data_IF_816232042010
#
_entry.id   IF_816232042010
#
_cell.length_a   1.000
_cell.length_b   1.000
_cell.length_c   1.000
_cell.angle_alpha   90.00
_cell.angle_beta   90.00
_cell.angle_gamma   90.00
#
_symmetry.space_group_name_H-M   'P 1'
#
loop_
_entity.id
_entity.type
_entity.pdbx_description
1 polymer ?
#
# COMPACT_ATOMS: atom_id res chain seq x y z
N UNK A 1 13.71 -32.89 15.13
CA UNK A 1 13.29 -33.19 13.57
C UNK A 1 12.31 -32.79 13.45
N UNK A 2 11.22 -33.25 13.47
CA UNK A 2 9.79 -32.69 13.02
C UNK A 2 9.11 -31.33 14.22
N UNK A 3 9.69 -31.64 15.16
CA UNK A 3 9.47 -30.34 16.10
C UNK A 3 10.29 -28.77 15.77
N UNK A 4 11.21 -28.93 15.51
CA UNK A 4 11.51 -27.07 15.02
C UNK A 4 11.32 -27.27 13.54
N UNK A 5 11.08 -27.68 12.97
CA UNK A 5 10.09 -27.34 11.45
C UNK A 5 8.91 -26.31 11.76
N UNK A 6 8.19 -27.00 12.81
CA UNK A 6 6.56 -26.42 13.55
C UNK A 6 6.60 -25.18 13.73
N UNK A 7 8.28 -25.21 14.86
CA UNK A 7 8.15 -23.49 15.35
C UNK A 7 8.38 -22.38 14.65
N UNK A 8 9.24 -22.82 13.31
CA UNK A 8 9.11 -21.49 12.11
C UNK A 8 7.96 -21.51 11.03
N UNK A 9 6.45 -22.04 11.53
CA UNK A 9 5.22 -21.49 11.15
C UNK A 9 4.42 -20.37 11.27
N UNK A 10 5.15 -19.63 12.28
CA UNK A 10 4.72 -17.89 11.98
C UNK A 10 5.21 -16.77 11.77
N UNK A 11 6.80 -16.83 11.44
CA UNK A 11 7.77 -15.77 11.60
C UNK A 11 7.84 -15.38 10.35
N UNK A 12 7.02 -15.85 9.37
CA UNK A 12 6.99 -15.38 7.49
C UNK A 12 6.23 -14.13 7.12
N UNK A 13 6.60 -13.13 7.94
CA UNK A 13 6.25 -11.61 7.04
C UNK A 13 7.55 -11.02 7.73
N UNK A 14 8.65 -10.68 7.14
CA UNK A 14 9.70 -10.11 6.88
C UNK A 14 9.60 -9.67 5.22
N UNK A 15 9.45 -7.70 6.00
CA UNK A 15 9.09 -7.13 4.42
C UNK A 15 10.57 -6.52 3.95
N UNK A 16 10.76 -7.15 3.06
CA UNK A 16 12.06 -5.94 2.52
C UNK A 16 12.15 -5.38 0.91
N UNK A 17 12.74 -3.93 1.45
CA UNK A 17 12.45 -2.66 0.78
C UNK A 17 13.71 -2.37 0.30
N UNK A 18 14.12 -2.86 -0.82
CA UNK A 18 15.40 -2.03 -1.77
C UNK A 18 15.13 -2.95 -3.23
N UNK A 19 14.83 -2.24 -4.11
CA UNK A 19 15.05 -1.94 -5.45
C UNK A 19 14.69 -0.65 -6.04
N UNK A 20 16.11 0.04 -5.87
CA UNK A 20 16.08 1.19 -6.18
C UNK A 20 16.71 0.70 -8.12
N UNK A 21 15.64 1.44 -8.50
CA UNK A 21 15.65 1.06 -10.18
C UNK A 21 16.28 2.39 -10.92
N UNK A 22 17.20 2.33 -10.91
CA UNK A 22 18.27 2.69 -12.20
C UNK A 22 18.07 4.25 -11.97
N UNK A 23 19.89 4.34 -11.88
CA UNK A 23 20.73 5.18 -12.68
C UNK A 23 20.80 7.10 -12.94
N UNK A 24 21.89 7.28 -11.70
CA UNK A 24 22.46 8.01 -11.70
C UNK A 24 23.26 8.50 -10.66
N UNK A 25 24.69 8.30 -10.29
CA UNK A 25 25.58 8.60 -9.17
C UNK A 25 25.22 10.29 -8.41
N UNK A 26 24.51 9.71 -7.61
CA UNK A 26 24.12 10.60 -6.30
C UNK A 26 23.81 10.31 -5.10
N UNK A 27 25.13 10.49 -4.53
CA UNK A 27 25.19 10.21 -2.68
C UNK A 27 23.63 10.92 -2.14
N UNK A 28 22.68 9.83 -1.78
CA UNK A 28 21.47 10.26 -1.47
C UNK A 28 20.36 9.25 -1.03
N UNK A 29 21.03 9.24 0.42
CA UNK A 29 20.20 8.60 1.12
C UNK A 29 18.74 9.31 1.25
N UNK A 30 17.57 9.03 0.16
CA UNK A 30 16.11 9.71 0.12
C UNK A 30 16.01 9.30 0.96
N UNK A 31 15.35 10.33 1.97
CA UNK A 31 14.49 10.85 2.90
C UNK A 31 13.51 10.73 2.56
N UNK A 32 12.76 9.62 2.38
CA UNK A 32 10.97 10.46 2.03
C UNK A 32 10.54 11.32 2.44
N UNK A 33 9.51 11.98 1.91
CA UNK A 33 9.73 13.33 2.20
C UNK A 33 8.50 13.35 2.71
N UNK A 34 8.16 13.78 4.27
CA UNK A 34 6.72 13.90 4.92
C UNK A 34 5.52 14.61 4.12
N UNK A 35 6.10 15.25 2.88
CA UNK A 35 5.14 16.19 2.35
C UNK A 35 4.19 15.66 1.47
N UNK A 36 3.86 14.12 1.07
CA UNK A 36 2.93 13.39 0.72
C UNK A 36 1.62 13.23 1.48
N UNK A 37 0.56 13.19 0.58
CA UNK A 37 -0.71 12.78 0.98
C UNK A 37 -0.96 12.27 2.31
N UNK A 38 -0.05 11.20 2.42
CA UNK A 38 0.36 10.01 3.47
C UNK A 38 0.73 10.27 4.67
N UNK A 39 1.21 11.65 4.53
CA UNK A 39 2.03 12.25 5.65
C UNK A 39 3.27 11.02 5.94
N UNK A 40 4.25 10.65 7.28
CA UNK A 40 4.83 9.59 7.50
C UNK A 40 4.97 8.41 7.51
N UNK A 41 3.83 8.05 6.99
CA UNK A 41 3.56 6.64 6.81
C UNK A 41 4.46 5.99 5.95
N UNK A 42 4.51 6.56 4.30
CA UNK A 42 6.06 5.82 3.79
C UNK A 42 6.98 5.89 4.50
N UNK A 43 7.62 7.23 5.25
CA UNK A 43 8.74 6.66 5.87
C UNK A 43 8.88 5.80 7.10
N UNK A 44 8.16 5.00 7.47
CA UNK A 44 7.19 4.23 8.47
C UNK A 44 7.59 3.13 8.13
N UNK A 45 6.28 2.56 7.42
CA UNK A 45 6.91 1.58 6.16
C UNK A 45 8.53 1.46 5.45
N UNK A 46 9.00 2.02 4.80
CA UNK A 46 10.44 2.05 4.65
C UNK A 46 11.35 1.58 5.91
N UNK A 47 11.39 2.49 7.03
CA UNK A 47 11.95 1.77 7.98
C UNK A 47 11.89 0.63 8.61
N UNK A 48 10.67 0.08 8.41
CA UNK A 48 10.07 -1.18 9.23
C UNK A 48 10.76 -1.99 8.06
N UNK A 49 10.93 -1.78 6.82
CA UNK A 49 11.02 -2.56 5.73
C UNK A 49 12.71 -2.92 6.08
N UNK A 50 13.76 -1.91 6.32
CA UNK A 50 14.68 -1.78 6.71
C UNK A 50 15.46 -2.60 7.75
N UNK A 51 14.69 -2.45 8.84
CA UNK A 51 14.65 -2.77 9.81
C UNK A 51 14.63 -4.46 9.73
N UNK A 52 13.23 -4.70 9.61
CA UNK A 52 12.78 -6.59 9.45
C UNK A 52 13.86 -7.30 8.60
N UNK A 53 14.28 -6.36 7.25
CA UNK A 53 15.40 -6.60 6.74
C UNK A 53 17.12 -7.04 7.36
N UNK A 54 17.29 -6.50 8.38
CA UNK A 54 18.12 -6.48 9.56
C UNK A 54 18.25 -7.39 10.33
N UNK A 55 16.88 -7.83 10.93
CA UNK A 55 16.65 -8.87 11.75
C UNK A 55 16.74 -10.06 10.98
N UNK A 56 16.29 -10.37 10.03
CA UNK A 56 16.22 -11.23 8.81
C UNK A 56 17.67 -11.91 8.75
N UNK A 57 18.35 -10.56 8.37
CA UNK A 57 19.99 -11.38 7.77
C UNK A 57 20.62 -11.61 9.39
N UNK A 58 20.32 -11.01 10.28
CA UNK A 58 20.67 -12.07 11.30
C UNK A 58 20.42 -13.43 12.03
N UNK A 59 19.42 -13.91 11.53
CA UNK A 59 19.03 -15.08 11.32
C UNK A 59 20.40 -16.01 11.02
N UNK A 60 21.38 -15.41 10.43
CA UNK A 60 22.28 -16.18 9.52
C UNK A 60 23.42 -16.76 10.75
N UNK A 61 23.09 -15.86 11.88
CA UNK A 61 24.20 -16.16 13.48
C UNK A 61 23.94 -16.73 14.50
N UNK A 62 22.23 -17.28 14.33
CA UNK A 62 21.40 -18.13 15.34
C UNK A 62 22.52 -19.47 14.86
N UNK A 63 23.25 -20.13 16.51
CA UNK A 63 23.28 -21.19 16.41
C UNK A 63 22.28 -21.88 17.50
N UNK A 64 21.84 -21.18 18.51
CA UNK A 64 21.59 -21.70 19.94
C UNK A 64 19.88 -21.25 20.14
N UNK A 65 19.14 -22.39 20.48
CA UNK A 65 17.50 -22.53 20.86
C UNK A 65 17.04 -20.55 21.69
N UNK A 66 18.48 -20.42 22.13
CA UNK A 66 18.62 -19.28 22.90
C UNK A 66 18.47 -17.93 21.67
N UNK A 67 18.96 -17.68 20.92
CA UNK A 67 19.04 -17.36 19.63
C UNK A 67 18.38 -17.13 19.02
N UNK A 68 17.29 -18.04 18.93
CA UNK A 68 16.04 -18.48 18.07
C UNK A 68 14.76 -17.39 18.91
N UNK A 69 14.76 -17.81 20.03
CA UNK A 69 14.14 -17.24 21.36
C UNK A 69 14.55 -15.78 20.75
N UNK A 70 15.08 -14.84 21.05
CA UNK A 70 15.63 -13.43 20.56
C UNK A 70 15.55 -12.83 19.76
N UNK A 71 15.99 -13.43 18.60
CA UNK A 71 15.45 -13.62 16.94
C UNK A 71 13.96 -13.46 16.75
N UNK A 72 12.92 -14.19 17.75
CA UNK A 72 11.68 -14.53 17.42
C UNK A 72 11.21 -13.07 18.58
N UNK A 73 11.91 -13.02 19.26
CA UNK A 73 11.58 -11.32 20.48
C UNK A 73 11.63 -10.21 19.42
N UNK A 74 12.55 -10.18 18.71
CA UNK A 74 13.16 -9.00 18.35
C UNK A 74 11.87 -8.53 17.04
N UNK A 75 11.64 -9.69 16.66
CA UNK A 75 10.81 -9.17 15.38
C UNK A 75 9.35 -9.34 15.77
N UNK A 76 8.88 -9.62 16.88
CA UNK A 76 7.88 -8.91 17.41
C UNK A 76 7.69 -7.66 18.29
N UNK A 77 8.36 -7.39 18.54
CA UNK A 77 9.33 -6.34 19.08
C UNK A 77 9.11 -4.82 18.42
N UNK A 78 9.65 -5.12 16.86
CA UNK A 78 9.54 -4.50 15.89
C UNK A 78 8.17 -4.31 15.41
N UNK A 79 7.06 -5.35 15.07
CA UNK A 79 6.03 -5.47 14.84
C UNK A 79 4.90 -4.47 15.51
N UNK A 80 5.32 -4.50 17.13
CA UNK A 80 4.76 -3.70 17.96
C UNK A 80 5.47 -2.55 18.01
N UNK A 81 5.94 -2.12 18.16
CA UNK A 81 7.01 -0.58 17.36
C UNK A 81 6.21 -0.21 16.48
N UNK A 82 6.36 -0.62 15.26
CA UNK A 82 5.87 -0.37 14.07
C UNK A 82 4.39 -0.26 13.91
N UNK A 83 3.46 -0.94 14.48
CA UNK A 83 2.26 -0.65 14.64
C UNK A 83 1.83 0.15 15.67
N UNK A 84 2.51 0.64 16.83
CA UNK A 84 2.88 2.07 17.65
C UNK A 84 2.71 3.73 16.98
N UNK A 85 3.99 3.07 15.91
CA UNK A 85 4.74 4.46 15.25
C UNK A 85 3.04 4.80 13.98
N UNK A 86 2.89 3.70 13.16
CA UNK A 86 1.46 3.89 12.32
C UNK A 86 0.49 4.36 13.26
N UNK A 87 -0.51 3.62 13.93
CA UNK A 87 -1.51 4.63 14.40
C UNK A 87 -1.17 6.00 15.16
N UNK A 88 0.05 6.21 15.45
CA UNK A 88 0.28 7.76 15.57
C UNK A 88 0.78 8.46 14.55
N UNK A 89 1.09 7.86 13.24
CA UNK A 89 0.85 8.51 11.95
C UNK A 89 -0.42 9.01 11.47
N UNK A 90 -1.02 7.85 11.30
CA UNK A 90 -2.59 8.09 11.27
C UNK A 90 -3.59 9.38 11.80
N UNK A 91 -3.57 9.46 13.02
CA UNK A 91 -4.12 10.29 13.56
C UNK A 91 -3.82 11.59 13.43
N UNK A 92 -2.40 11.52 12.91
CA UNK A 92 -2.13 13.00 12.09
C UNK A 92 -2.89 13.46 10.61
N UNK A 93 -3.24 12.55 10.65
CA UNK A 93 -4.48 12.40 9.11
C UNK A 93 -5.55 12.84 9.37
N UNK A 94 -6.02 12.39 10.21
CA UNK A 94 -7.33 12.83 10.86
C UNK A 94 -8.04 14.30 10.51
N UNK A 95 -9.25 13.95 9.61
CA UNK A 95 -9.71 15.83 8.96
C UNK A 95 -9.39 16.01 8.08
N UNK A 96 -7.94 15.64 7.39
CA UNK A 96 -7.18 16.05 6.54
C UNK A 96 -7.74 15.34 4.77
N UNK A 97 -7.91 16.91 4.56
CA UNK A 97 -8.68 16.27 2.86
C UNK A 97 -7.48 15.74 1.87
N UNK A 98 -7.87 14.61 1.51
CA UNK A 98 -6.72 14.12 -0.28
C UNK A 98 -7.36 14.54 -1.36
N UNK A 99 -6.89 15.50 -2.22
CA UNK A 99 -7.16 15.88 -3.47
C UNK A 99 -7.05 15.25 -4.26
N UNK A 100 -8.72 14.91 -4.46
CA UNK A 100 -8.84 14.01 -5.60
C UNK A 100 -9.47 14.70 -7.38
N UNK A 101 -8.83 13.98 -8.44
CA UNK A 101 -9.32 14.46 -9.71
C UNK A 101 -9.79 12.94 -10.08
N UNK A 102 -11.16 13.27 -11.02
CA UNK A 102 -11.10 12.06 -12.05
C UNK A 102 -10.83 12.22 -13.42
N UNK A 103 -10.69 11.27 -13.98
CA UNK A 103 -10.46 11.02 -15.15
C UNK A 103 -11.60 12.02 -16.37
N UNK A 104 -11.46 13.05 -16.69
CA UNK A 104 -12.26 13.39 -17.55
C UNK A 104 -13.21 13.03 -18.56
N UNK A 105 -12.83 12.01 -19.16
CA UNK A 105 -14.46 10.64 -19.41
C UNK A 105 -15.12 10.36 -18.49
N UNK A 106 -15.22 10.36 -17.27
CA UNK A 106 -15.78 9.97 -16.42
C UNK A 106 -16.96 10.25 -16.07
N UNK A 107 -18.23 10.43 -16.25
CA UNK A 107 -19.12 10.82 -16.13
C UNK A 107 -19.92 10.83 -14.21
N UNK A 108 -18.78 10.96 -13.56
CA UNK A 108 -18.81 11.67 -12.17
C UNK A 108 -17.88 12.74 -11.70
N UNK A 109 -17.91 12.59 -10.22
CA UNK A 109 -17.62 13.86 -9.99
C UNK A 109 -17.51 13.55 -8.42
N UNK A 110 -16.44 14.56 -7.83
CA UNK A 110 -16.59 14.45 -6.22
C UNK A 110 -17.64 15.72 -6.16
N UNK A 111 -18.56 15.07 -4.92
CA UNK A 111 -19.64 15.97 -4.50
C UNK A 111 -19.46 16.30 -3.10
N UNK A 112 -18.48 15.81 -2.54
CA UNK A 112 -18.20 16.54 -0.94
C UNK A 112 -16.12 15.76 -1.01
N UNK A 113 -15.46 16.72 -0.02
CA UNK A 113 -14.06 16.29 -0.40
C UNK A 113 -13.80 14.75 0.10
N UNK A 114 -12.72 14.34 -0.22
CA UNK A 114 -12.11 12.71 0.22
C UNK A 114 -11.46 12.83 1.43
N UNK A 115 -11.83 12.01 2.32
CA UNK A 115 -11.33 12.12 3.85
C UNK A 115 -10.99 10.62 4.55
N UNK A 116 -9.30 11.11 5.05
CA UNK A 116 -9.72 9.43 6.10
C UNK A 116 -10.23 9.31 7.12
N UNK A 117 -10.85 8.06 6.72
CA UNK A 117 -11.51 7.13 7.70
C UNK A 117 -10.85 6.55 8.81
N UNK A 118 -10.73 7.35 9.90
CA UNK A 118 -9.92 6.61 10.93
C UNK A 118 -10.51 5.33 11.48
N UNK A 119 -11.70 5.40 11.97
CA UNK A 119 -12.44 3.95 12.42
C UNK A 119 -11.41 2.43 11.73
N UNK A 120 -11.46 2.82 10.18
CA UNK A 120 -11.47 1.36 9.20
C UNK A 120 -9.51 1.68 8.66
N UNK A 121 -9.12 2.72 9.18
CA UNK A 121 -7.80 2.62 9.33
C UNK A 121 -6.71 1.98 10.05
N UNK A 122 -5.87 0.96 9.96
CA UNK A 122 -5.50 0.48 11.09
C UNK A 122 -3.74 -0.48 10.39
N UNK A 123 -3.19 -0.78 11.46
CA UNK A 123 -1.85 -1.55 10.49
C UNK A 123 -1.60 -1.84 9.04
N UNK A 124 -1.07 -0.13 8.75
CA UNK A 124 -0.56 -0.11 7.67
C UNK A 124 -1.65 -0.18 6.80
N UNK A 125 -3.05 -0.20 6.63
CA UNK A 125 -3.45 0.34 6.07
C UNK A 125 -4.38 1.97 5.75
N UNK A 126 -4.38 2.31 5.37
CA UNK A 126 -5.12 3.68 5.29
C UNK A 126 -6.40 3.73 4.28
N UNK A 127 -7.53 4.45 4.75
CA UNK A 127 -9.27 4.10 4.14
C UNK A 127 -9.06 5.96 4.20
N UNK A 128 -9.93 5.90 2.70
CA UNK A 128 -10.42 7.37 2.68
C UNK A 128 -12.11 7.34 1.83
N UNK A 129 -12.93 7.87 2.19
CA UNK A 129 -14.18 7.92 1.70
C UNK A 129 -14.29 9.32 1.06
N UNK A 130 -15.30 9.37 0.25
CA UNK A 130 -15.78 10.66 -0.03
C UNK A 130 -17.11 10.32 -0.93
N UNK A 131 -17.87 11.19 -1.24
CA UNK A 131 -19.28 11.49 -1.80
C UNK A 131 -18.91 11.65 -3.59
N UNK A 132 -19.42 11.16 -4.06
CA UNK A 132 -19.53 11.33 -5.45
C UNK A 132 -20.90 11.55 -6.19
N UNK A 133 -20.82 12.29 -7.30
CA UNK A 133 -22.68 12.44 -7.83
C UNK A 133 -22.07 12.02 -9.18
N UNK A 134 -22.92 11.63 -9.94
CA UNK A 134 -23.32 11.37 -11.57
C UNK A 134 -23.35 12.57 -11.90
N UNK A 135 -22.85 12.80 -13.13
CA UNK A 135 -22.60 14.32 -13.41
C UNK A 135 -23.63 13.72 -14.96
N UNK A 136 -23.97 12.78 -15.73
CA UNK A 136 -24.66 11.97 -16.36
C UNK A 136 -25.56 10.52 -15.63
N UNK A 137 -26.70 10.90 -16.46
CA UNK A 137 -27.63 9.38 -16.60
C UNK A 137 -26.56 7.69 -16.82
N UNK A 138 -26.44 6.74 -15.96
CA UNK A 138 -25.81 5.83 -15.56
C UNK A 138 -26.70 4.62 -15.72
N UNK A 139 -26.90 3.64 -17.06
CA UNK A 139 -27.59 2.38 -16.91
C UNK A 139 -26.16 1.13 -16.79
N UNK A 140 -26.50 0.99 -15.22
CA UNK A 140 -25.49 -0.09 -15.26
C UNK A 140 -25.47 -1.48 -15.89
N UNK A 141 -26.88 -1.78 -16.71
CA UNK A 141 -26.62 -2.82 -18.10
C UNK A 141 -26.36 -2.52 -19.59
N UNK A 142 -26.00 -1.16 -19.21
CA UNK A 142 -25.74 -0.76 -20.79
C UNK A 142 -24.50 0.75 -21.45
N UNK A 143 -24.23 0.76 -19.93
CA UNK A 143 -23.08 1.88 -20.12
C UNK A 143 -21.43 1.66 -20.06
N UNK A 144 -21.17 1.76 -20.40
CA UNK A 144 -19.46 1.35 -21.11
C UNK A 144 -19.02 1.65 -19.35
N UNK A 145 -19.65 2.33 -18.27
CA UNK A 145 -19.08 2.96 -17.10
C UNK A 145 -20.05 2.44 -16.35
N UNK A 146 -19.30 1.85 -14.86
CA UNK A 146 -19.78 1.83 -13.73
C UNK A 146 -18.89 1.89 -13.11
N UNK A 147 -19.19 2.34 -11.83
CA UNK A 147 -18.50 3.06 -10.61
C UNK A 147 -17.79 2.19 -10.19
N UNK A 148 -18.25 0.69 -9.79
CA UNK A 148 -17.17 -0.65 -9.56
C UNK A 148 -16.21 -0.97 -10.34
N UNK A 149 -15.93 -0.15 -11.40
CA UNK A 149 -14.89 0.05 -12.43
C UNK A 149 -13.57 1.25 -12.17
N UNK A 150 -14.30 2.04 -11.16
CA UNK A 150 -13.29 2.93 -10.73
C UNK A 150 -12.23 2.02 -9.76
N UNK A 151 -11.03 3.06 -10.21
CA UNK A 151 -9.55 2.24 -9.49
C UNK A 151 -8.87 3.85 -8.96
N UNK A 152 -8.15 3.96 -8.11
CA UNK A 152 -7.11 4.91 -7.38
C UNK A 152 -6.13 4.94 -8.42
N UNK A 153 -5.25 5.83 -8.59
CA UNK A 153 -4.15 6.18 -9.22
C UNK A 153 -3.55 7.13 -8.77
N UNK A 154 -2.81 6.72 -8.05
CA UNK A 154 -1.54 7.81 -7.50
C UNK A 154 -1.25 8.90 -7.88
N UNK A 155 -1.03 10.10 -8.20
CA UNK A 155 0.01 10.85 -9.00
C UNK A 155 1.06 11.87 -8.06
N UNK A 156 2.10 11.99 -8.85
CA UNK A 156 3.07 12.95 -8.32
C UNK A 156 2.84 14.59 -8.48
N UNK A 157 3.76 15.24 -8.22
CA UNK A 157 3.41 16.90 -8.00
C UNK A 157 2.70 17.64 -9.11
N UNK A 158 3.39 16.89 -10.55
CA UNK A 158 3.42 17.40 -11.44
C UNK A 158 2.02 16.87 -12.39
N UNK A 159 2.08 15.40 -11.85
CA UNK A 159 0.21 15.04 -12.24
C UNK A 159 0.93 13.83 -12.98
N UNK A 160 2.16 13.09 -12.58
CA UNK A 160 2.30 11.93 -13.31
C UNK A 160 1.96 10.53 -12.50
N UNK A 161 1.89 9.82 -13.40
CA UNK A 161 1.08 8.54 -12.65
C UNK A 161 2.67 7.83 -12.05
N UNK A 162 2.25 7.27 -10.40
CA UNK A 162 3.04 6.54 -9.61
C UNK A 162 3.31 5.36 -9.54
N UNK A 163 1.84 5.07 -9.14
CA UNK A 163 1.29 4.01 -9.14
C UNK A 163 -0.42 3.51 -9.08
N UNK A 164 -0.89 1.84 -8.84
CA UNK A 164 -2.35 1.92 -8.86
C UNK A 164 -2.25 1.22 -7.83
N UNK A 165 -3.25 1.55 -6.41
CA UNK A 165 -3.38 0.91 -5.30
C UNK A 165 -4.63 1.03 -4.61
N UNK A 166 -4.45 0.33 -3.53
CA UNK A 166 -6.16 0.18 -2.85
C UNK A 166 -7.47 -0.56 -3.63
N UNK A 167 -7.97 -0.91 -2.77
CA UNK A 167 -9.22 -1.66 -3.04
C UNK A 167 -10.29 -0.54 -3.26
N UNK A 168 -11.04 -0.16 -4.27
CA UNK A 168 -12.39 1.19 -4.17
C UNK A 168 -13.34 0.11 -4.23
N UNK A 169 -14.53 0.30 -3.73
CA UNK A 169 -15.54 0.36 -2.84
C UNK A 169 -16.43 1.27 -3.22
N UNK A 170 -17.45 1.09 -3.73
CA UNK A 170 -18.27 1.83 -4.30
C UNK A 170 -20.21 1.54 -3.75
N UNK A 171 -20.74 2.56 -2.45
CA UNK A 171 -21.54 2.25 -2.46
C UNK A 171 -23.20 3.23 -2.50
N UNK A 172 -23.73 3.31 -3.54
CA UNK A 172 -24.84 3.62 -4.24
C UNK A 172 -25.70 4.40 -2.80
N UNK A 173 -26.19 5.37 -3.09
CA UNK A 173 -27.39 6.21 -1.82
C UNK A 173 -28.68 5.25 -2.17
N UNK A 174 -28.78 4.86 -3.66
CA UNK A 174 -30.06 3.78 -3.33
C UNK A 174 -29.30 2.68 -4.53
N UNK A 175 -30.04 1.48 -4.23
CA UNK A 175 -29.65 -0.03 -5.02
C UNK A 175 -30.60 0.43 -6.31
N UNK A 176 -30.17 0.97 -7.28
CA UNK A 176 -30.74 1.11 -8.73
C UNK A 176 -29.95 0.26 -9.64
N UNK A 177 -30.72 -0.32 -10.61
CA UNK A 177 -29.78 -0.78 -12.25
C UNK A 177 -29.86 0.67 -12.91
N UNK A 178 -30.12 2.14 -12.50
CA UNK A 178 -30.43 2.78 -13.18
C UNK A 178 -30.25 3.64 -12.46
N UNK A 179 -29.27 4.77 -12.36
CA UNK A 179 -28.72 5.88 -11.54
C UNK A 179 -29.19 7.13 -12.50
N UNK A 180 -29.71 8.08 -11.92
CA UNK A 180 -30.30 9.61 -12.45
C UNK A 180 -28.64 10.64 -12.24
N UNK A 181 -28.89 11.13 -13.23
CA UNK A 181 -27.99 12.97 -13.13
C UNK A 181 -28.04 13.36 -11.58
N UNK A 182 -27.01 13.29 -11.24
CA UNK A 182 -26.87 14.26 -9.46
C UNK A 182 -27.14 13.27 -8.80
N UNK A 183 -27.57 11.50 -8.98
CA UNK A 183 -27.48 10.35 -7.84
C UNK A 183 -25.90 10.33 -7.03
N UNK A 184 -26.35 10.45 -6.08
CA UNK A 184 -25.26 10.40 -5.08
C UNK A 184 -24.21 8.95 -4.63
N UNK A 185 -23.52 8.81 -4.65
CA UNK A 185 -23.02 7.71 -3.69
C UNK A 185 -21.75 7.82 -2.94
N UNK A 186 -21.20 6.99 -1.87
CA UNK A 186 -19.81 6.84 -1.62
C UNK A 186 -19.21 6.11 -2.22
N UNK A 187 -17.70 6.42 -2.15
CA UNK A 187 -16.59 5.98 -2.66
C UNK A 187 -15.51 5.70 -1.40
N UNK A 188 -15.24 4.26 -1.42
CA UNK A 188 -14.11 4.19 -0.52
C UNK A 188 -12.96 3.50 -0.76
N UNK A 189 -11.49 4.22 -0.66
CA UNK A 189 -10.68 3.56 -1.04
C UNK A 189 -9.74 2.93 0.08
N UNK A 190 -9.74 1.53 0.14
CA UNK A 190 -8.78 0.84 1.02
C UNK A 190 -7.27 0.80 0.43
N UNK A 191 -5.95 1.37 0.93
CA UNK A 191 -4.52 1.12 0.80
C UNK A 191 -4.46 0.57 1.66
N UNK A 192 -2.91 -0.28 1.37
CA UNK A 192 -1.94 -0.74 2.27
C UNK A 192 -0.70 0.07 1.99
N UNK A 193 0.01 0.70 2.80
CA UNK A 193 1.18 1.38 2.62
C UNK A 193 2.23 0.13 2.75
N UNK A 194 3.48 -0.63 2.14
CA UNK A 194 3.91 -1.39 2.19
C UNK A 194 5.46 -1.04 2.14
N UNK A 195 6.59 -1.57 2.16
CA UNK A 195 7.72 -1.13 1.70
C UNK A 195 7.97 -1.09 0.69
N UNK A 196 7.27 -1.87 -0.09
CA UNK A 196 7.55 -1.92 -1.95
C UNK A 196 7.00 -0.79 -2.99
N UNK A 197 5.46 -0.03 -1.58
CA UNK A 197 5.15 0.75 -2.38
C UNK A 197 5.33 2.13 -1.94
N UNK A 198 6.09 2.42 -0.91
CA UNK A 198 5.90 3.43 0.15
C UNK A 198 7.12 4.75 -0.53
N UNK A 199 7.74 4.03 -1.26
CA UNK A 199 8.40 5.23 -2.20
C UNK A 199 7.54 5.90 -2.98
N UNK A 200 7.16 5.12 -3.42
CA UNK A 200 6.55 5.51 -5.00
C UNK A 200 5.25 6.45 -4.05
N UNK A 201 4.37 6.10 -3.44
CA UNK A 201 3.64 7.24 -2.32
C UNK A 201 4.32 7.48 -1.07
N UNK A 202 5.19 7.65 -0.84
CA UNK A 202 5.74 9.22 -0.20
C UNK A 202 5.75 10.60 -1.41
N UNK A 203 5.87 9.81 -2.70
CA UNK A 203 6.03 11.08 -3.74
C UNK A 203 4.15 11.69 -4.03
N UNK A 204 3.12 10.95 -3.38
CA UNK A 204 2.06 11.06 -3.97
C UNK A 204 1.44 12.48 -3.44
N UNK A 205 0.77 13.02 -4.20
CA UNK A 205 0.21 14.55 -3.99
C UNK A 205 -1.27 14.69 -4.35
N UNK A 206 -1.92 13.85 -5.01
CA UNK A 206 -3.41 13.71 -5.32
C UNK A 206 -3.47 11.91 -5.77
N UNK A 207 -4.89 11.63 -5.52
CA UNK A 207 -5.59 11.10 -6.23
C UNK A 207 -6.47 10.98 -7.47
N UNK A 208 -5.81 9.72 -9.01
CA UNK A 208 -6.80 10.30 -9.56
C UNK A 208 -7.74 8.67 -10.05
N UNK A 209 -9.08 9.18 -9.85
CA UNK A 209 -10.03 7.75 -9.92
C UNK A 209 -10.02 7.86 -11.82
N UNK A 210 -9.78 6.56 -12.06
CA UNK A 210 -10.06 6.34 -13.41
C UNK A 210 -10.53 4.96 -13.71
N UNK A 211 -11.15 4.85 -15.00
CA UNK A 211 -11.55 3.42 -15.03
C UNK A 211 -10.52 2.04 -15.47
N UNK A 212 -10.57 1.07 -14.71
CA UNK A 212 -9.67 0.18 -14.61
C UNK A 212 -9.97 -0.64 -16.32
N UNK A 213 -10.95 -0.19 -17.32
CA UNK A 213 -10.61 -0.38 -18.37
C UNK A 213 -9.86 0.83 -19.28
N UNK A 214 -9.67 1.51 -19.00
CA UNK A 214 -8.33 2.31 -19.60
C UNK A 214 -6.90 2.01 -20.07
N UNK A 215 -6.66 1.88 -21.07
CA UNK A 215 -5.38 1.36 -21.73
C UNK A 215 -4.28 2.54 -20.71
N UNK A 216 -4.53 3.47 -20.39
CA UNK A 216 -3.04 4.13 -19.63
C UNK A 216 -2.91 3.49 -18.41
N UNK A 217 -4.62 2.92 -17.76
CA UNK A 217 -4.50 2.23 -16.19
C UNK A 217 -3.94 1.62 -16.42
N UNK A 218 -3.78 0.46 -17.14
CA UNK A 218 -3.73 -0.78 -17.64
C UNK A 218 -1.48 -0.52 -17.30
N UNK A 219 -1.40 0.30 -18.34
CA UNK A 219 0.21 0.74 -18.09
C UNK A 219 0.62 0.98 -16.85
N UNK A 220 -0.05 1.69 -16.08
CA UNK A 220 -0.20 1.84 -14.49
C UNK A 220 0.37 0.87 -13.74
N UNK A 221 -0.98 0.15 -14.16
CA UNK A 221 -0.88 -1.18 -13.24
C UNK A 221 -0.04 -2.20 -13.42
N UNK A 222 0.28 -2.64 -14.51
CA UNK A 222 1.82 -3.74 -15.23
C UNK A 222 2.48 -3.07 -14.82
N UNK A 223 3.16 -1.38 -14.81
CA UNK A 223 4.46 -1.30 -13.94
C UNK A 223 4.22 -1.24 -12.57
N UNK A 224 2.93 -1.13 -11.96
CA UNK A 224 3.22 -1.16 -10.19
C UNK A 224 2.81 -2.72 -10.15
N UNK A 225 2.40 -3.97 -11.01
CA UNK A 225 2.63 -5.27 -10.63
C UNK A 225 3.98 -5.89 -10.71
N UNK A 226 5.03 -5.14 -11.82
CA UNK A 226 6.21 -5.91 -12.01
C UNK A 226 7.15 -4.88 -10.48
N UNK A 227 7.04 -3.78 -10.32
CA UNK A 227 7.47 -3.74 -8.71
C UNK A 227 7.12 -4.47 -7.70
N UNK A 228 5.95 -4.56 -7.47
CA UNK A 228 5.55 -5.70 -6.25
C UNK A 228 6.33 -6.91 -6.29
N UNK A 229 5.83 -7.30 -7.36
CA UNK A 229 6.39 -8.90 -8.27
C UNK A 229 7.96 -9.10 -7.86
N UNK A 230 8.92 -7.43 -8.41
CA UNK A 230 10.12 -8.20 -8.27
C UNK A 230 10.51 -8.13 -6.99
N UNK A 231 9.58 -7.12 -5.83
CA UNK A 231 9.93 -6.86 -4.34
C UNK A 231 9.70 -8.23 -3.45
N UNK A 232 8.49 -9.07 -3.95
CA UNK A 232 8.13 -10.60 -3.47
C UNK A 232 9.26 -11.56 -4.25
N UNK A 233 9.45 -11.69 -5.18
CA UNK A 233 10.16 -12.66 -5.73
C UNK A 233 11.89 -12.44 -5.08
N UNK A 234 12.39 -10.71 -4.54
CA UNK A 234 13.54 -11.01 -3.80
C UNK A 234 13.62 -11.18 -1.92
N UNK A 235 12.15 -10.78 -1.61
CA UNK A 235 12.11 -11.29 -0.11
C UNK A 235 12.35 -12.64 -0.19
N UNK A 236 11.02 -13.92 -0.91
CA UNK A 236 11.51 -14.83 -0.72
C UNK A 236 12.91 -15.04 -1.34
N UNK A 237 13.81 -14.57 -1.46
CA UNK A 237 15.15 -15.05 -1.93
C UNK A 237 15.39 -14.55 -0.70
N UNK A 238 15.63 -13.65 0.42
CA UNK A 238 16.08 -13.63 1.83
C UNK A 238 16.04 -14.59 2.14
N UNK A 239 14.37 -14.95 2.61
CA UNK A 239 14.13 -15.60 3.57
C UNK A 239 14.66 -17.12 3.06
N UNK A 240 14.29 -17.48 2.00
CA UNK A 240 15.15 -18.94 1.81
C UNK A 240 16.45 -18.85 2.27
N UNK A 241 17.63 -18.12 1.94
CA UNK A 241 18.68 -17.99 2.66
C UNK A 241 18.92 -18.18 3.76
N UNK A 242 18.08 -17.40 4.86
CA UNK A 242 18.05 -17.16 6.06
C UNK A 242 17.60 -18.77 6.88
N UNK A 243 16.72 -19.23 6.38
CA UNK A 243 16.38 -20.48 6.13
C UNK A 243 17.39 -21.72 6.22
N UNK A 244 17.70 -21.65 4.93
CA UNK A 244 19.20 -22.74 4.60
C UNK A 244 20.57 -22.40 5.49
N UNK A 245 20.75 -20.87 5.99
CA UNK A 245 21.85 -20.50 7.27
C UNK A 245 21.09 -21.27 8.49
N UNK A 246 20.03 -21.53 8.80
CA UNK A 246 19.36 -21.65 10.25
C UNK A 246 19.81 -22.98 9.77
N UNK A 247 19.20 -24.11 8.98
CA UNK A 247 18.85 -25.47 8.74
C UNK A 247 20.61 -26.22 8.81
N UNK A 248 21.11 -25.35 7.89
CA UNK A 248 22.89 -25.97 7.62
C UNK A 248 23.92 -25.89 9.19
N UNK A 249 23.13 -24.81 10.31
CA UNK A 249 24.27 -25.02 11.31
C UNK A 249 23.47 -25.85 12.29
N UNK A 250 22.13 -26.47 12.05
CA UNK A 250 21.31 -27.31 13.05
C UNK A 250 21.40 -28.72 13.08
N UNK A 251 22.31 -29.26 12.01
CA UNK A 251 22.80 -30.66 11.69
C UNK A 251 24.29 -30.80 12.87
#
# INVERSE_FOLDING_TARGET
MKQISRMFAPASVVLVAMLSIAGCKGDGNGEASNDGIFGEMPAIAIDYGNQAIAVLESAKDLTTIEDLKNFTNKIKELDSTANATVDAALRKLEGKEIPVVFDDNLPVKASKPFIFDMEQSKNEKVVFVGEIENTEEINQLESKFNQHYLSAVYLDKDGNPLCVGGRTTFKPGDYSKRFEKGAKGELKVSLKIEPWNAELLSKAQKVKFASVKDDNFKVVLDSTSNVERRYKEMLKAKEKEAQEAILGKLK
#
